data_IF_386620697593
#
_entry.id   IF_386620697593
#
_cell.length_a   1.000
_cell.length_b   1.000
_cell.length_c   1.000
_cell.angle_alpha   90.00
_cell.angle_beta   90.00
_cell.angle_gamma   90.00
#
_symmetry.space_group_name_H-M   'P 1'
#
loop_
_entity.id
_entity.type
_entity.pdbx_description
1 polymer ?
#
# COMPACT_ATOMS: atom_id res chain seq x y z
N UNK A 1 -2.37 -17.42 7.40
CA UNK A 1 -2.54 -18.75 8.18
C UNK A 1 -0.50 -19.00 8.30
N UNK A 2 0.11 -19.34 7.30
CA UNK A 2 1.67 -20.20 8.01
C UNK A 2 2.49 -18.87 8.51
N UNK A 3 2.17 -17.17 8.54
CA UNK A 3 2.79 -16.18 8.72
C UNK A 3 2.73 -16.43 10.06
N UNK A 4 1.59 -16.97 11.58
CA UNK A 4 1.20 -16.70 12.76
C UNK A 4 1.92 -18.33 12.93
N UNK A 5 2.13 -19.54 12.37
CA UNK A 5 2.13 -20.83 12.77
C UNK A 5 4.11 -20.47 12.83
N UNK A 6 4.39 -19.75 11.78
CA UNK A 6 5.71 -19.40 11.91
C UNK A 6 6.18 -19.00 13.45
N UNK A 7 5.36 -17.74 13.65
CA UNK A 7 5.93 -16.74 15.26
C UNK A 7 5.65 -17.50 16.26
N UNK A 8 4.52 -18.56 15.96
CA UNK A 8 4.81 -19.40 17.44
C UNK A 8 5.57 -20.62 17.29
N UNK A 9 5.90 -21.30 16.15
CA UNK A 9 6.84 -22.21 16.51
C UNK A 9 8.27 -21.40 16.57
N UNK A 10 8.73 -20.47 16.36
CA UNK A 10 9.83 -19.41 17.01
C UNK A 10 9.75 -19.35 18.50
N UNK A 11 8.52 -18.40 18.91
CA UNK A 11 8.00 -18.75 20.27
C UNK A 11 8.74 -20.11 20.81
N UNK A 12 7.98 -21.02 20.35
CA UNK A 12 8.18 -22.87 20.94
C UNK A 12 9.62 -23.09 21.00
N UNK A 13 10.48 -22.85 19.65
CA UNK A 13 11.49 -22.61 19.77
C UNK A 13 12.41 -22.18 20.75
N UNK A 14 12.20 -21.22 21.36
CA UNK A 14 12.62 -19.97 22.04
C UNK A 14 12.38 -20.49 23.63
N UNK A 15 11.36 -21.05 24.12
CA UNK A 15 10.95 -21.95 25.24
C UNK A 15 11.55 -22.90 25.35
N UNK A 16 11.96 -23.87 24.64
CA UNK A 16 12.36 -25.46 24.51
C UNK A 16 13.93 -25.25 24.39
N UNK A 17 14.91 -23.71 24.53
CA UNK A 17 15.92 -23.65 24.92
C UNK A 17 16.95 -24.01 23.69
N UNK A 18 16.56 -24.61 22.71
CA UNK A 18 17.43 -25.55 21.74
C UNK A 18 18.17 -24.59 20.73
N UNK A 19 17.62 -23.47 20.64
CA UNK A 19 18.22 -22.30 19.77
C UNK A 19 18.43 -20.99 20.06
N UNK A 20 18.62 -20.88 21.66
CA UNK A 20 19.31 -19.91 22.07
C UNK A 20 18.34 -18.36 21.39
N UNK A 21 19.06 -16.99 21.94
CA UNK A 21 17.94 -15.90 21.54
C UNK A 21 18.11 -15.86 20.28
N UNK A 22 18.59 -16.40 19.52
CA UNK A 22 18.42 -16.04 18.17
C UNK A 22 17.16 -16.46 17.43
N UNK A 23 16.07 -17.47 17.83
CA UNK A 23 14.81 -17.63 17.82
C UNK A 23 13.97 -16.87 18.52
N UNK A 24 14.20 -16.03 19.42
CA UNK A 24 13.30 -15.11 19.75
C UNK A 24 12.68 -13.92 18.98
N UNK A 25 11.04 -13.92 18.77
CA UNK A 25 10.69 -13.52 17.97
C UNK A 25 10.81 -11.59 18.29
N UNK A 26 11.11 -11.02 16.81
CA UNK A 26 11.29 -9.28 17.30
C UNK A 26 10.33 -8.51 16.19
N UNK A 27 10.35 -7.77 16.36
CA UNK A 27 9.85 -6.44 15.43
C UNK A 27 9.97 -6.68 14.35
N UNK A 28 10.94 -7.09 13.88
CA UNK A 28 10.97 -7.72 12.46
C UNK A 28 9.54 -8.80 11.56
N UNK A 29 10.28 -10.04 12.75
CA UNK A 29 9.33 -11.17 12.55
C UNK A 29 7.41 -10.93 12.81
N UNK A 30 7.21 -9.90 13.75
CA UNK A 30 5.64 -9.38 13.85
C UNK A 30 5.66 -8.55 12.68
N UNK A 31 6.22 -7.46 12.30
CA UNK A 31 6.17 -6.61 11.03
C UNK A 31 5.55 -7.82 9.80
N UNK A 32 6.78 -8.19 9.86
CA UNK A 32 6.70 -9.54 8.25
C UNK A 32 5.80 -10.38 8.60
N UNK A 33 5.15 -10.76 9.49
CA UNK A 33 3.91 -11.64 9.48
C UNK A 33 2.46 -10.60 9.42
N UNK A 34 2.52 -9.07 10.16
CA UNK A 34 1.41 -8.06 9.71
C UNK A 34 1.70 -8.08 8.23
N UNK A 35 2.66 -7.99 7.31
CA UNK A 35 2.75 -7.40 5.96
C UNK A 35 2.22 -8.72 4.95
N UNK A 36 2.80 -10.00 5.71
CA UNK A 36 2.19 -11.16 4.54
C UNK A 36 0.63 -11.25 5.05
N UNK A 37 -0.07 -11.17 6.28
CA UNK A 37 -1.38 -10.73 6.35
C UNK A 37 -2.29 -9.64 5.45
N UNK A 38 -1.54 -8.37 5.34
CA UNK A 38 -1.73 -7.42 4.72
C UNK A 38 -1.94 -7.62 3.01
N UNK A 39 -0.52 -8.90 2.29
CA UNK A 39 -0.39 -8.95 1.36
C UNK A 39 -0.91 -10.35 0.99
N UNK A 40 -1.51 -11.51 1.53
CA UNK A 40 -2.14 -12.77 0.92
C UNK A 40 -2.93 -12.38 -0.07
N UNK A 41 -2.67 -12.59 -0.88
CA UNK A 41 -3.48 -12.75 -2.02
C UNK A 41 -4.57 -14.03 -1.90
N UNK A 42 -5.91 -13.28 -2.43
CA UNK A 42 -7.28 -14.13 -2.95
C UNK A 42 -7.14 -14.74 -4.60
N UNK A 43 -7.04 -15.51 -4.96
CA UNK A 43 -6.20 -16.61 -6.02
C UNK A 43 -7.27 -15.18 -7.61
N UNK A 44 -6.56 -14.21 -7.91
CA UNK A 44 -6.81 -13.78 -9.28
C UNK A 44 -5.58 -14.26 -10.14
N UNK A 45 -6.04 -14.98 -11.03
CA UNK A 45 -4.86 -15.22 -12.18
C UNK A 45 -5.22 -14.26 -13.24
N UNK A 46 -3.76 -13.40 -13.33
CA UNK A 46 -2.70 -12.52 -14.06
C UNK A 46 -2.86 -11.18 -13.74
N UNK A 47 -1.66 -10.44 -14.68
CA UNK A 47 -1.36 -9.25 -15.10
C UNK A 47 -0.71 -8.83 -14.13
N UNK A 48 0.17 -8.81 -13.62
CA UNK A 48 1.45 -7.16 -14.34
C UNK A 48 1.42 -6.57 -13.02
N UNK A 49 1.95 -6.94 -11.81
CA UNK A 49 2.88 -6.25 -10.74
C UNK A 49 4.26 -7.02 -10.96
N UNK A 50 5.55 -6.48 -12.18
CA UNK A 50 6.71 -6.29 -11.98
C UNK A 50 6.68 -5.20 -11.18
N UNK A 51 7.57 -5.05 -10.19
CA UNK A 51 9.21 -5.79 -9.34
C UNK A 51 9.92 -5.26 -8.86
N UNK A 52 10.31 -5.37 -7.76
CA UNK A 52 11.64 -5.48 -7.31
C UNK A 52 12.21 -5.89 -6.34
N UNK A 53 13.01 -6.90 -6.87
CA UNK A 53 14.20 -7.61 -5.77
C UNK A 53 13.20 -8.90 -5.03
N UNK A 54 13.38 -9.85 -5.44
CA UNK A 54 14.07 -10.99 -4.61
C UNK A 54 14.55 -12.07 -5.80
N UNK A 55 15.97 -12.01 -6.30
CA UNK A 55 16.69 -12.97 -6.98
C UNK A 55 17.08 -14.00 -5.77
N UNK A 56 16.79 -15.28 -6.55
CA UNK A 56 17.35 -16.57 -6.57
C UNK A 56 16.67 -17.80 -7.23
N UNK A 57 17.16 -18.26 -8.32
CA UNK A 57 17.17 -19.11 -8.90
C UNK A 57 16.44 -20.53 -8.74
N UNK A 58 15.35 -20.97 -9.10
CA UNK A 58 16.34 -22.11 -10.05
C UNK A 58 15.01 -22.54 -11.71
N UNK A 59 15.85 -22.93 -12.81
CA UNK A 59 14.99 -24.07 -13.69
C UNK A 59 13.93 -24.61 -13.89
N UNK A 60 12.85 -24.86 -14.47
CA UNK A 60 13.01 -26.20 -15.14
C UNK A 60 11.66 -25.97 -16.08
N UNK A 61 12.07 -26.16 -17.38
CA UNK A 61 10.88 -26.14 -18.40
C UNK A 61 10.26 -27.71 -18.37
N UNK A 62 8.85 -27.59 -18.47
CA UNK A 62 8.50 -29.10 -19.61
C UNK A 62 6.93 -28.40 -19.85
N UNK A 63 6.73 -28.68 -21.45
CA UNK A 63 5.34 -28.64 -22.24
C UNK A 63 3.97 -29.55 -21.98
N UNK A 64 3.27 -28.97 -22.54
CA UNK A 64 2.35 -29.78 -22.77
C UNK A 64 1.05 -29.85 -22.62
N UNK A 65 0.07 -28.84 -22.90
CA UNK A 65 -1.48 -29.26 -23.55
C UNK A 65 -2.43 -30.51 -23.69
N UNK A 66 -3.32 -30.66 -22.79
CA UNK A 66 -4.65 -30.94 -23.32
C UNK A 66 -5.94 -30.82 -22.36
N UNK A 67 -7.03 -30.33 -22.19
CA UNK A 67 -8.15 -30.80 -22.73
C UNK A 67 -9.31 -31.23 -21.86
N UNK A 68 -10.46 -31.17 -21.40
CA UNK A 68 -11.39 -32.14 -20.89
C UNK A 68 -12.03 -31.63 -19.74
N UNK A 69 -12.73 -30.84 -18.90
CA UNK A 69 -14.58 -31.00 -18.50
C UNK A 69 -14.53 -32.25 -17.54
N UNK A 70 -14.32 -31.59 -16.05
CA UNK A 70 -15.98 -31.66 -15.85
C UNK A 70 -16.15 -31.86 -14.10
N UNK A 71 -17.23 -30.87 -13.65
CA UNK A 71 -17.98 -30.63 -12.72
C UNK A 71 -18.04 -31.00 -11.36
N UNK A 72 -18.41 -30.38 -10.39
CA UNK A 72 -19.09 -29.79 -8.98
C UNK A 72 -17.89 -29.40 -8.35
N UNK A 73 -17.90 -28.30 -7.31
CA UNK A 73 -19.13 -27.86 -6.79
C UNK A 73 -18.77 -26.14 -6.42
N UNK A 74 -19.65 -25.38 -6.41
CA UNK A 74 -19.66 -24.12 -5.75
C UNK A 74 -19.04 -24.33 -4.24
N UNK A 75 -18.10 -24.04 -3.94
CA UNK A 75 -17.69 -23.74 -2.32
C UNK A 75 -17.38 -22.20 -1.76
N UNK A 76 -18.29 -21.63 -2.00
CA UNK A 76 -17.78 -20.22 -0.73
C UNK A 76 -16.79 -19.86 -0.58
N UNK A 77 -16.01 -18.95 -1.95
CA UNK A 77 -14.77 -18.38 -1.96
C UNK A 77 -15.15 -17.22 -1.43
N UNK A 78 -16.09 -16.69 -0.95
CA UNK A 78 -16.72 -15.08 -0.26
C UNK A 78 -15.70 -15.29 1.20
N UNK A 79 -14.63 -15.88 1.85
CA UNK A 79 -14.37 -15.98 3.44
C UNK A 79 -13.28 -14.89 3.62
N UNK A 80 -14.34 -13.42 4.14
CA UNK A 80 -14.11 -12.10 4.04
C UNK A 80 -12.63 -11.62 4.10
N UNK A 81 -12.46 -10.47 2.98
CA UNK A 81 -11.07 -10.11 2.93
C UNK A 81 -11.05 -9.28 4.51
N UNK A 82 -12.43 -8.78 5.04
CA UNK A 82 -12.61 -8.28 6.46
C UNK A 82 -11.49 -9.36 7.65
N UNK A 83 -11.58 -10.23 7.42
CA UNK A 83 -10.48 -11.01 8.52
C UNK A 83 -8.96 -10.47 8.06
N UNK A 84 -8.90 -9.97 7.08
CA UNK A 84 -7.39 -9.57 6.74
C UNK A 84 -6.88 -8.82 7.87
N UNK A 85 -7.59 -7.27 7.48
CA UNK A 85 -7.45 -6.10 8.47
C UNK A 85 -7.67 -6.40 9.86
N UNK A 86 -8.38 -7.35 10.68
CA UNK A 86 -8.19 -7.79 12.15
C UNK A 86 -7.21 -7.82 12.50
N UNK A 87 -6.85 -9.15 11.17
CA UNK A 87 -5.79 -10.19 11.47
C UNK A 87 -4.41 -9.23 11.46
N UNK A 88 -4.27 -8.12 11.01
CA UNK A 88 -2.92 -7.79 11.26
C UNK A 88 -2.78 -6.76 12.18
N UNK A 89 -4.24 -5.93 12.47
CA UNK A 89 -4.47 -4.93 13.60
C UNK A 89 -3.95 -6.26 14.99
N UNK A 90 -4.41 -7.13 14.92
CA UNK A 90 -4.41 -8.29 16.29
C UNK A 90 -2.94 -8.21 16.46
N UNK A 91 -2.12 -8.81 15.64
CA UNK A 91 -0.38 -8.50 15.48
C UNK A 91 0.06 -7.25 15.63
N UNK A 92 -0.46 -6.48 15.40
CA UNK A 92 -0.01 -5.46 15.85
C UNK A 92 0.26 -5.17 17.62
N UNK A 93 -1.39 -5.16 17.94
CA UNK A 93 -1.73 -5.26 19.07
C UNK A 93 -0.78 -6.27 20.20
N UNK A 94 -0.90 -7.09 19.72
CA UNK A 94 0.37 -8.23 20.23
C UNK A 94 1.73 -7.60 20.53
N UNK A 95 2.43 -7.17 19.32
CA UNK A 95 3.59 -6.66 19.32
C UNK A 95 4.11 -5.65 20.61
N UNK A 96 2.95 -4.59 20.54
CA UNK A 96 2.59 -3.46 21.58
C UNK A 96 2.73 -4.27 22.69
N UNK A 97 1.43 -5.51 23.41
CA UNK A 97 1.59 -5.87 24.86
C UNK A 97 3.00 -6.81 25.02
N UNK A 98 3.16 -7.46 24.09
CA UNK A 98 4.84 -7.65 24.20
C UNK A 98 5.91 -6.90 24.57
N UNK A 99 5.69 -5.63 23.93
CA UNK A 99 6.67 -4.63 24.42
C UNK A 99 6.37 -4.20 25.65
N UNK A 100 5.28 -3.94 26.01
CA UNK A 100 5.03 -3.07 27.17
C UNK A 100 4.85 -4.11 28.73
N UNK A 101 4.94 -5.49 27.97
CA UNK A 101 5.33 -6.40 28.97
C UNK A 101 6.89 -6.36 29.26
N UNK A 102 8.02 -5.93 28.55
CA UNK A 102 9.34 -6.15 28.77
C UNK A 102 10.20 -6.25 28.07
N UNK A 103 9.78 -6.97 26.88
CA UNK A 103 10.69 -7.83 25.33
C UNK A 103 10.91 -6.36 25.11
N UNK A 104 11.31 -5.68 24.98
CA UNK A 104 12.50 -4.81 24.60
C UNK A 104 12.68 -4.55 23.23
N UNK A 105 12.79 -5.97 22.53
CA UNK A 105 13.55 -6.60 20.97
C UNK A 105 11.78 -6.11 20.10
N UNK A 106 11.07 -6.21 20.71
CA UNK A 106 9.69 -5.59 19.96
C UNK A 106 9.31 -4.24 20.10
N UNK A 107 10.29 -3.76 20.44
CA UNK A 107 10.04 -2.33 20.07
C UNK A 107 9.43 -1.71 19.14
N UNK A 108 7.84 -0.99 18.98
CA UNK A 108 7.49 -0.74 17.59
C UNK A 108 7.96 0.58 16.83
N UNK A 109 7.69 0.26 15.49
CA UNK A 109 8.01 1.36 15.13
C UNK A 109 6.91 1.84 14.14
N UNK A 110 6.63 2.33 12.53
CA UNK A 110 5.70 3.16 12.34
C UNK A 110 5.72 2.21 10.93
N UNK A 111 6.33 0.96 11.15
CA UNK A 111 6.23 0.70 9.52
C UNK A 111 4.87 -0.89 10.20
N UNK A 112 4.84 -1.43 11.20
CA UNK A 112 3.92 -2.61 11.73
C UNK A 112 2.36 -1.13 11.47
N UNK A 113 2.64 -0.35 11.83
CA UNK A 113 1.33 0.46 11.53
C UNK A 113 0.48 0.38 10.31
N UNK A 114 1.56 1.14 9.30
CA UNK A 114 1.72 1.46 8.10
C UNK A 114 0.81 -0.22 6.97
N UNK A 115 1.61 -1.06 7.68
CA UNK A 115 1.49 -2.64 7.15
C UNK A 115 -0.77 -2.38 7.40
N UNK A 116 -0.89 -2.29 9.21
CA UNK A 116 -2.20 -2.51 8.92
C UNK A 116 -3.14 -1.49 8.06
N UNK A 117 -2.73 0.01 7.75
CA UNK A 117 -3.46 0.61 6.72
C UNK A 117 -3.29 0.48 5.42
N UNK A 118 -2.42 -0.45 4.89
CA UNK A 118 -2.15 -1.05 3.61
C UNK A 118 -3.36 -2.10 3.18
N UNK A 119 -2.95 -2.89 4.57
CA UNK A 119 -4.45 -3.87 4.18
C UNK A 119 -5.95 -3.24 4.45
N UNK A 120 -6.37 -2.66 5.16
CA UNK A 120 -6.97 -1.78 4.70
C UNK A 120 -7.59 -1.26 3.41
N UNK A 121 -6.28 -0.69 3.29
CA UNK A 121 -6.51 0.42 1.91
C UNK A 121 -6.83 -0.87 0.51
N UNK A 122 -5.96 -2.21 0.76
CA UNK A 122 -6.62 -3.19 -0.24
C UNK A 122 -7.92 -4.10 0.05
N UNK A 123 -8.53 -3.67 1.19
CA UNK A 123 -10.02 -4.45 1.65
C UNK A 123 -10.67 -3.92 0.37
N UNK A 124 -11.39 -4.99 -0.09
CA UNK A 124 -12.70 -4.56 -0.84
C UNK A 124 -13.19 -3.71 -0.06
N UNK A 125 -14.23 -2.59 -0.62
CA UNK A 125 -15.32 -1.66 0.15
C UNK A 125 -16.50 -2.28 0.55
N UNK A 126 -16.64 -3.77 0.20
CA UNK A 126 -18.04 -4.03 0.48
C UNK A 126 -18.78 -3.74 1.24
N UNK A 127 -18.68 -3.22 2.73
CA UNK A 127 -19.60 -3.51 3.84
C UNK A 127 -19.14 -2.30 4.69
N UNK A 128 -19.76 -0.92 4.16
CA UNK A 128 -19.73 0.36 5.15
C UNK A 128 -21.02 0.47 5.23
N UNK A 129 -22.30 -0.12 5.05
CA UNK A 129 -23.96 0.09 4.98
C UNK A 129 -25.04 -0.73 5.40
N UNK A 130 -24.48 -2.13 5.59
CA UNK A 130 -25.10 -3.01 6.13
C UNK A 130 -24.87 -3.84 7.33
N UNK A 131 -23.83 -3.57 7.81
CA UNK A 131 -22.95 -4.15 9.55
C UNK A 131 -23.70 -3.74 10.64
N UNK A 132 -24.38 -2.55 10.47
CA UNK A 132 -25.48 -2.32 11.88
C UNK A 132 -26.10 -3.53 12.17
N UNK A 133 -26.35 -4.61 11.92
CA UNK A 133 -27.58 -5.65 12.55
C UNK A 133 -26.79 -7.34 12.10
N UNK A 134 -25.78 -7.25 11.83
CA UNK A 134 -25.01 -9.00 12.22
C UNK A 134 -24.74 -9.04 13.44
N UNK A 135 -25.43 -9.28 14.49
CA UNK A 135 -25.08 -9.39 15.71
C UNK A 135 -25.30 -11.23 15.87
N UNK A 136 -24.08 -11.22 15.33
CA UNK A 136 -24.02 -13.21 15.05
C UNK A 136 -22.72 -13.26 16.17
N UNK A 137 -23.15 -13.97 17.23
CA UNK A 137 -22.27 -14.50 18.56
C UNK A 137 -21.32 -13.81 18.88
N UNK A 138 -21.85 -12.81 19.41
CA UNK A 138 -20.85 -11.70 20.50
C UNK A 138 -19.11 -11.15 19.95
N UNK A 139 -19.05 -11.16 18.40
CA UNK A 139 -18.49 -10.54 18.23
C UNK A 139 -18.67 -9.32 17.04
N UNK A 140 -18.16 -8.51 17.12
CA UNK A 140 -18.72 -6.94 16.73
C UNK A 140 -17.65 -7.16 15.29
N UNK A 141 -18.06 -7.00 14.10
CA UNK A 141 -17.28 -7.43 13.11
C UNK A 141 -16.81 -5.72 12.74
N UNK A 142 -15.44 -5.16 13.50
CA UNK A 142 -15.16 -3.56 13.22
C UNK A 142 -14.81 -3.31 11.25
N UNK A 143 -15.67 -2.51 11.52
CA UNK A 143 -15.31 -2.03 10.24
C UNK A 143 -13.91 -1.78 9.50
N UNK A 144 -13.28 -2.28 8.31
CA UNK A 144 -12.04 -1.54 7.85
C UNK A 144 -11.46 -0.45 8.12
N UNK A 145 -12.40 0.81 8.11
CA UNK A 145 -12.29 2.14 8.24
C UNK A 145 -12.13 2.30 9.85
N UNK A 146 -12.40 1.69 10.03
CA UNK A 146 -12.38 2.03 11.86
C UNK A 146 -11.14 1.70 12.60
N UNK A 147 -10.86 0.45 11.98
CA UNK A 147 -9.65 -0.15 12.27
C UNK A 147 -8.23 0.34 11.72
N UNK A 148 -8.63 1.26 10.79
CA UNK A 148 -7.68 1.92 10.06
C UNK A 148 -7.25 3.54 10.69
N UNK A 149 -8.48 3.92 10.71
CA UNK A 149 -8.57 5.30 11.49
C UNK A 149 -8.21 4.97 12.89
N UNK A 150 -8.62 4.04 13.55
CA UNK A 150 -7.71 3.99 15.24
C UNK A 150 -6.33 3.97 15.07
N UNK A 151 -5.83 2.99 14.17
CA UNK A 151 -4.41 3.09 14.49
C UNK A 151 -3.85 3.78 13.54
N UNK A 152 -4.10 4.64 12.65
CA UNK A 152 -3.76 5.87 12.17
C UNK A 152 -3.48 6.66 13.22
N UNK A 153 -4.71 6.91 14.27
CA UNK A 153 -4.55 7.92 15.22
C UNK A 153 -3.90 7.73 16.19
N UNK A 154 -3.49 6.17 16.38
CA UNK A 154 -2.97 5.87 17.79
C UNK A 154 -1.31 5.87 17.17
N UNK A 155 -0.41 5.83 16.17
CA UNK A 155 0.30 6.12 15.29
C UNK A 155 0.92 7.38 15.64
N UNK A 156 -0.08 8.63 15.06
CA UNK A 156 0.17 10.03 15.03
C UNK A 156 0.58 10.28 16.37
N UNK A 157 -0.32 10.32 17.35
CA UNK A 157 -0.31 10.79 18.54
C UNK A 157 0.57 10.15 19.47
N UNK A 158 1.40 9.13 18.61
CA UNK A 158 2.14 8.54 19.51
C UNK A 158 1.90 8.27 20.88
N UNK A 159 0.51 7.28 20.86
CA UNK A 159 -0.56 7.17 22.10
C UNK A 159 0.41 6.34 22.82
N UNK A 160 1.37 5.52 22.93
CA UNK A 160 2.09 4.77 23.86
C UNK A 160 3.52 5.59 24.12
N UNK A 161 3.68 6.42 23.71
CA UNK A 161 4.84 7.48 23.43
C UNK A 161 6.53 6.23 23.19
N UNK A 162 6.62 5.94 22.14
CA UNK A 162 7.68 4.85 21.64
C UNK A 162 8.56 5.60 20.71
N UNK A 163 7.91 7.15 20.89
CA UNK A 163 9.08 7.71 20.01
C UNK A 163 8.54 7.30 18.34
N UNK A 164 7.13 7.05 17.62
CA UNK A 164 6.86 7.15 16.57
C UNK A 164 6.93 7.67 15.29
N UNK A 165 7.52 7.73 14.52
CA UNK A 165 7.86 9.32 13.21
C UNK A 165 7.25 8.17 12.29
N UNK A 166 5.65 8.74 11.64
CA UNK A 166 5.52 8.26 10.69
C UNK A 166 6.21 8.82 9.43
N UNK A 167 6.15 8.33 8.70
CA UNK A 167 6.86 8.61 6.99
C UNK A 167 5.61 8.78 6.13
N UNK A 168 5.90 9.60 4.81
CA UNK A 168 5.25 9.26 4.14
C UNK A 168 4.13 8.16 3.17
N UNK A 169 4.52 7.60 3.52
CA UNK A 169 3.28 6.00 3.31
C UNK A 169 2.46 5.32 4.29
N UNK A 170 2.45 6.57 5.55
CA UNK A 170 1.38 6.51 6.72
C UNK A 170 0.54 7.12 5.85
N UNK A 171 0.77 8.56 5.48
CA UNK A 171 -0.02 9.23 5.38
C UNK A 171 -1.05 9.03 3.68
N UNK A 172 0.03 8.67 2.83
CA UNK A 172 -0.40 7.51 1.43
C UNK A 172 -1.68 6.90 1.40
N UNK A 173 -1.44 5.63 2.31
CA UNK A 173 -2.19 4.55 3.18
C UNK A 173 -3.34 5.19 3.72
N UNK A 174 -3.46 5.98 4.56
CA UNK A 174 -4.51 6.49 5.13
C UNK A 174 -5.55 7.30 3.98
N UNK A 175 -5.03 8.02 3.43
CA UNK A 175 -6.16 8.39 2.11
C UNK A 175 -6.21 7.81 1.22
N UNK A 176 -5.57 6.29 0.71
CA UNK A 176 -6.17 5.32 0.16
C UNK A 176 -7.24 4.65 1.19
N UNK A 177 -7.72 4.77 2.26
CA UNK A 177 -8.18 4.10 3.08
C UNK A 177 -9.50 4.77 3.13
N UNK A 178 -9.20 6.39 2.83
CA UNK A 178 -10.80 7.30 2.91
C UNK A 178 -11.11 7.47 1.71
N UNK A 179 -10.51 7.53 0.74
CA UNK A 179 -10.96 7.12 -0.69
C UNK A 179 -11.61 5.90 -1.19
N UNK A 180 -11.47 4.62 -0.26
CA UNK A 180 -11.69 3.79 -0.93
C UNK A 180 -12.98 3.40 -0.05
N UNK A 181 -13.40 3.70 1.64
CA UNK A 181 -14.43 3.02 2.36
C UNK A 181 -15.14 4.41 2.88
N UNK A 182 -15.23 5.55 2.48
CA UNK A 182 -15.74 6.70 2.83
C UNK A 182 -16.62 7.39 1.28
N UNK A 183 -17.94 7.68 1.06
CA UNK A 183 -18.77 8.31 0.44
C UNK A 183 -18.23 9.49 -0.01
N UNK A 184 -18.05 9.21 -1.70
CA UNK A 184 -17.39 10.44 -2.39
C UNK A 184 -17.94 11.95 -1.87
N UNK A 185 -19.32 11.96 -1.75
CA UNK A 185 -19.76 13.08 -1.38
C UNK A 185 -20.11 13.71 0.01
N UNK A 186 -19.79 12.73 0.95
CA UNK A 186 -19.82 12.84 2.59
C UNK A 186 -18.71 13.82 2.84
N UNK A 187 -19.14 14.76 3.57
CA UNK A 187 -18.88 15.95 4.57
C UNK A 187 -17.62 14.97 5.44
N UNK A 188 -17.78 13.95 6.35
CA UNK A 188 -16.82 13.19 6.69
C UNK A 188 -15.43 12.92 5.95
N UNK A 189 -15.60 12.24 4.73
CA UNK A 189 -14.80 12.20 3.57
C UNK A 189 -13.75 13.59 3.38
N UNK A 190 -14.42 14.73 3.39
CA UNK A 190 -14.00 16.19 3.30
C UNK A 190 -13.19 16.36 4.59
N UNK A 191 -13.43 16.03 5.77
CA UNK A 191 -12.86 16.27 7.10
C UNK A 191 -11.69 15.19 7.18
N UNK A 192 -11.91 14.31 6.90
CA UNK A 192 -10.73 13.28 6.58
C UNK A 192 -9.96 13.09 6.09
N UNK A 193 -9.81 13.54 4.99
CA UNK A 193 -8.84 14.09 3.70
C UNK A 193 -8.01 15.64 4.34
N UNK A 194 -8.73 16.24 4.69
CA UNK A 194 -8.19 17.65 4.90
C UNK A 194 -7.24 17.34 6.25
N UNK A 195 -7.68 16.77 7.37
CA UNK A 195 -7.27 16.02 8.44
C UNK A 195 -5.71 15.08 8.39
N UNK A 196 -5.87 14.41 7.72
CA UNK A 196 -4.73 13.63 7.33
C UNK A 196 -3.79 14.31 6.27
N UNK A 197 -3.78 14.97 5.33
CA UNK A 197 -3.16 16.14 4.82
C UNK A 197 -2.54 17.31 5.84
N UNK A 198 -3.30 18.12 6.80
CA UNK A 198 -2.34 18.64 7.56
C UNK A 198 -1.86 18.23 8.51
N UNK A 199 -1.94 16.63 8.73
CA UNK A 199 -1.17 15.86 9.59
C UNK A 199 0.58 15.69 8.36
N UNK A 200 0.27 14.96 7.40
CA UNK A 200 1.23 14.99 6.10
C UNK A 200 2.34 16.07 6.25
N UNK A 201 1.54 17.20 6.41
CA UNK A 201 2.50 18.90 6.24
C UNK A 201 3.46 19.17 7.44
N UNK A 202 2.61 19.02 8.58
CA UNK A 202 3.34 18.95 9.68
C UNK A 202 4.34 18.13 9.99
N UNK A 203 4.01 16.83 9.50
CA UNK A 203 5.21 16.19 9.66
C UNK A 203 6.15 16.43 8.22
N UNK A 204 5.71 17.15 7.60
CA UNK A 204 6.94 17.39 6.70
C UNK A 204 6.81 16.36 5.62
N UNK A 205 5.85 15.22 5.39
CA UNK A 205 6.35 14.12 4.25
C UNK A 205 5.64 13.70 3.61
N UNK A 206 5.30 15.29 2.49
CA UNK A 206 4.23 15.27 1.48
C UNK A 206 5.31 15.08 0.39
N UNK A 207 5.07 13.91 0.31
CA UNK A 207 5.89 13.10 -1.25
C UNK A 207 4.61 13.12 -2.41
N UNK A 208 5.14 13.26 -3.04
CA UNK A 208 4.60 12.72 -4.75
C UNK A 208 3.38 11.61 -4.35
N UNK A 209 4.14 10.77 -3.70
CA UNK A 209 2.67 9.44 -3.55
C UNK A 209 1.34 10.61 -2.57
N UNK A 210 1.33 10.82 -1.24
CA UNK A 210 0.75 12.02 -0.86
C UNK A 210 0.20 12.39 -1.43
N UNK A 211 0.87 13.26 -2.63
CA UNK A 211 -0.25 14.23 -3.69
C UNK A 211 -1.07 13.21 -4.54
N UNK A 212 -0.82 12.18 -5.00
CA UNK A 212 -1.57 11.23 -5.97
C UNK A 212 -2.72 11.07 -4.94
N UNK A 213 -2.18 10.20 -4.23
CA UNK A 213 -3.50 9.93 -3.15
C UNK A 213 -4.48 11.16 -2.48
N UNK A 214 -4.00 11.92 -2.36
CA UNK A 214 -5.03 13.23 -2.13
C UNK A 214 -5.56 13.68 -3.19
N UNK A 215 -4.96 13.28 -4.72
CA UNK A 215 -5.77 14.22 -6.10
C UNK A 215 -7.25 12.93 -5.84
N UNK A 216 -6.65 11.82 -5.79
CA UNK A 216 -7.34 10.37 -5.39
C UNK A 216 -8.81 10.59 -4.51
N UNK A 217 -8.62 10.86 -3.60
CA UNK A 217 -9.16 11.16 -1.98
C UNK A 217 -9.93 12.44 -2.06
N UNK A 218 -9.68 13.25 -2.84
CA UNK A 218 -10.41 14.80 -2.59
C UNK A 218 -11.82 14.29 -3.55
N UNK A 219 -12.71 14.75 -2.72
CA UNK A 219 -14.21 14.87 -3.24
C UNK A 219 -14.94 16.00 -4.02
N UNK A 220 -13.94 17.27 -4.24
CA UNK A 220 -14.18 18.19 -5.17
C UNK A 220 -12.28 19.04 -5.50
N UNK A 221 -12.34 19.42 -7.00
CA UNK A 221 -11.36 19.93 -7.34
C UNK A 221 -11.29 21.83 -6.40
N UNK A 222 -11.96 22.36 -5.82
CA UNK A 222 -12.19 23.05 -4.96
C UNK A 222 -11.30 23.03 -3.65
N UNK A 223 -11.57 21.72 -3.63
CA UNK A 223 -10.87 21.33 -2.17
C UNK A 223 -9.50 20.88 -2.32
N UNK A 224 -9.12 20.64 -3.37
CA UNK A 224 -7.90 20.23 -4.08
C UNK A 224 -6.81 22.18 -3.98
N UNK A 225 -7.65 22.56 -4.48
CA UNK A 225 -6.97 23.75 -5.01
C UNK A 225 -6.65 24.70 -3.74
N UNK A 226 -7.82 24.36 -2.78
CA UNK A 226 -7.52 24.89 -1.63
C UNK A 226 -6.42 24.87 -0.46
N UNK A 227 -6.38 23.19 -0.69
CA UNK A 227 -5.27 22.48 -0.07
C UNK A 227 -4.21 22.68 -0.38
N UNK A 228 -3.90 23.02 -1.84
CA UNK A 228 -3.04 22.71 -2.23
C UNK A 228 -1.71 24.82 -2.31
N UNK A 229 -3.32 25.36 -2.52
CA UNK A 229 -3.05 26.48 -2.08
C UNK A 229 -2.81 27.81 -3.29
N UNK A 230 -2.69 26.84 -4.41
CA UNK A 230 -3.21 27.90 -5.69
C UNK A 230 -4.05 27.28 -7.01
N UNK A 231 -4.87 28.16 -7.79
CA UNK A 231 -5.34 27.75 -9.22
C UNK A 231 -4.23 27.33 -10.34
N UNK A 232 -2.40 27.86 -10.24
CA UNK A 232 -1.88 27.60 -10.81
C UNK A 232 -1.72 26.12 -11.12
N UNK A 233 -1.13 25.47 -9.57
CA UNK A 233 -1.15 24.25 -9.63
C UNK A 233 -2.13 23.41 -10.23
N UNK A 234 -3.39 23.66 -10.26
CA UNK A 234 -4.40 22.49 -10.84
C UNK A 234 -4.47 23.06 -12.42
N UNK A 235 -4.08 24.21 -13.26
CA UNK A 235 -4.02 24.36 -14.59
C UNK A 235 -2.45 23.60 -15.44
N UNK A 236 -1.12 24.22 -14.68
CA UNK A 236 -0.55 23.36 -16.05
C UNK A 236 0.28 22.37 -15.21
N UNK A 237 -0.33 21.31 -14.46
CA UNK A 237 0.00 19.97 -13.51
C UNK A 237 1.24 20.27 -13.07
N UNK A 238 1.37 20.23 -11.39
CA UNK A 238 2.39 19.96 -11.15
C UNK A 238 3.67 19.00 -11.80
N UNK A 239 4.89 19.01 -11.11
CA UNK A 239 5.59 18.31 -11.85
C UNK A 239 5.99 16.93 -10.78
N UNK A 240 6.64 18.27 -9.63
CA UNK A 240 7.34 17.66 -8.74
C UNK A 240 6.48 18.47 -7.40
N UNK A 241 6.90 17.68 -6.04
CA UNK A 241 6.57 18.34 -4.92
C UNK A 241 7.52 19.31 -4.36
N UNK A 242 8.59 19.50 -4.91
CA UNK A 242 9.50 20.27 -4.58
C UNK A 242 9.36 22.16 -4.89
N UNK A 243 7.57 21.73 -5.65
CA UNK A 243 6.72 23.06 -6.05
C UNK A 243 5.92 23.39 -4.78
N UNK A 244 5.95 22.82 -3.82
CA UNK A 244 5.22 23.30 -2.70
C UNK A 244 5.94 23.70 -1.60
N UNK A 245 5.58 24.26 -0.52
CA UNK A 245 6.33 24.74 0.70
C UNK A 245 7.13 23.86 1.09
N UNK A 246 8.15 23.88 1.38
CA UNK A 246 9.43 23.20 1.90
C UNK A 246 9.41 22.65 2.84
N UNK A 247 8.84 23.21 4.15
CA UNK A 247 8.43 22.81 5.43
C UNK A 247 7.35 21.27 4.84
N UNK A 248 6.66 20.66 3.95
CA UNK A 248 5.89 20.42 4.01
C UNK A 248 6.88 18.89 3.49
N UNK A 249 7.81 19.44 2.46
CA UNK A 249 8.99 18.13 2.00
C UNK A 249 10.13 18.07 2.67
N UNK A 250 10.44 18.49 3.77
CA UNK A 250 11.29 18.48 4.41
C UNK A 250 11.83 17.25 5.02
N UNK A 251 11.20 16.36 4.99
CA UNK A 251 11.60 15.27 5.90
C UNK A 251 11.09 14.13 4.55
N UNK A 252 11.04 14.67 3.44
CA UNK A 252 10.81 13.75 1.99
C UNK A 252 12.09 13.31 1.60
N UNK A 253 12.73 12.03 1.90
CA UNK A 253 14.20 11.42 1.62
C UNK A 253 14.28 12.27 0.15
N UNK A 254 15.52 12.48 -0.62
CA UNK A 254 15.65 13.13 -1.47
C UNK A 254 15.96 12.16 -2.56
N UNK A 255 15.03 11.11 -2.91
CA UNK A 255 14.82 10.21 -3.83
C UNK A 255 14.17 11.07 -5.16
N UNK A 256 14.22 11.14 -6.57
CA UNK A 256 13.71 11.69 -7.48
C UNK A 256 12.14 11.13 -7.43
N UNK A 257 12.16 9.25 -7.38
CA UNK A 257 11.04 8.74 -7.11
C UNK A 257 9.95 9.27 -6.40
N UNK A 258 10.06 9.83 -5.02
CA UNK A 258 9.40 10.09 -4.11
C UNK A 258 9.08 11.71 -4.66
N UNK A 259 9.59 12.25 -5.44
CA UNK A 259 9.03 13.79 -5.52
C UNK A 259 8.60 14.25 -6.60
N UNK A 260 8.96 13.14 -7.80
CA UNK A 260 8.25 13.38 -9.30
C UNK A 260 6.97 12.99 -9.52
N UNK A 261 5.92 13.47 -9.82
CA UNK A 261 4.46 13.41 -9.91
C UNK A 261 3.96 13.08 -11.47
N UNK A 262 5.47 13.32 -12.33
CA UNK A 262 5.09 13.05 -13.91
C UNK A 262 5.36 11.54 -14.42
N UNK A 263 4.51 11.47 -14.85
CA UNK A 263 4.27 9.76 -15.33
C UNK A 263 5.25 9.15 -16.08
N UNK A 264 5.68 7.66 -15.61
CA UNK A 264 6.75 7.15 -15.17
C UNK A 264 6.73 6.10 -17.25
N UNK A 265 5.93 6.70 -17.78
CA UNK A 265 5.06 5.79 -19.04
C UNK A 265 6.05 6.49 -20.77
N UNK A 266 6.18 7.85 -20.33
CA UNK A 266 6.49 8.65 -21.83
C UNK A 266 7.74 8.54 -22.77
N UNK A 267 8.45 8.21 -21.32
CA UNK A 267 10.39 8.23 -22.60
C UNK A 267 10.82 7.06 -23.28
N UNK A 268 9.57 6.30 -23.45
CA UNK A 268 10.32 4.85 -24.12
C UNK A 268 10.23 4.57 -26.05
N UNK A 269 9.33 5.89 -26.50
CA UNK A 269 9.04 5.83 -28.21
C UNK A 269 9.68 6.63 -28.97
N UNK A 270 10.52 7.53 -28.45
CA UNK A 270 10.82 8.95 -29.53
C UNK A 270 12.21 8.53 -30.17
N UNK A 271 13.14 7.11 -29.68
CA UNK A 271 14.28 6.80 -30.41
C UNK A 271 14.33 5.74 -31.56
N UNK A 272 13.13 5.25 -32.14
CA UNK A 272 13.24 4.57 -33.20
C UNK A 272 12.22 5.57 -34.38
N UNK A 273 13.23 6.36 -35.37
CA UNK A 273 12.44 7.05 -36.48
C UNK A 273 13.13 8.19 -36.61
N UNK A 274 14.47 7.97 -37.68
CA UNK A 274 15.44 8.72 -37.88
C UNK A 274 16.48 7.95 -38.29
N UNK A 275 16.53 7.12 -39.71
CA UNK A 275 17.60 6.93 -40.22
C UNK A 275 16.52 6.28 -41.46
N UNK A 276 16.48 7.14 -43.09
CA UNK A 276 17.20 7.56 -43.82
C UNK A 276 16.59 7.52 -44.77
N UNK A 277 15.54 8.46 -45.45
CA UNK A 277 15.18 8.93 -46.82
C UNK A 277 16.39 9.40 -47.86
N UNK A 278 16.94 8.23 -48.90
CA UNK A 278 18.43 8.98 -49.39
C UNK A 278 18.37 7.81 -50.82
N UNK A 279 17.53 8.71 -51.91
CA UNK A 279 17.86 8.27 -53.21
C UNK A 279 17.18 7.14 -54.17
N UNK A 280 15.74 8.20 -54.93
CA UNK A 280 15.41 7.56 -55.99
C UNK A 280 16.47 8.18 -57.08
N UNK A 281 17.21 6.98 -57.84
CA UNK A 281 17.32 7.87 -59.33
C UNK A 281 16.82 7.00 -60.46
N UNK A 282 16.32 7.33 -61.27
CA UNK A 282 15.78 6.45 -62.49
C UNK A 282 17.12 5.43 -63.38
N UNK A 283 16.21 4.47 -64.08
CA UNK A 283 17.14 4.39 -65.40
C UNK A 283 16.60 3.34 -65.76
N UNK A 284 15.59 2.85 -66.91
CA UNK A 284 14.63 2.42 -68.11
C UNK A 284 16.20 2.10 -69.12
N UNK A 285 16.97 1.25 -69.04
CA UNK A 285 17.83 0.84 -70.10
C UNK A 285 17.06 -0.34 -71.11
N UNK A 286 16.62 -0.15 -72.68
CA UNK A 286 16.61 -0.90 -73.46
C UNK A 286 17.58 -2.56 -73.53
N UNK A 287 17.18 -3.48 -73.74
CA UNK A 287 17.85 -4.02 -74.87
C UNK A 287 18.78 -5.66 -74.45
N UNK A 288 17.95 -6.56 -75.66
CA UNK A 288 18.70 -7.90 -75.58
C UNK A 288 18.15 -8.81 -74.81
N UNK A 289 17.64 -10.01 -74.71
CA UNK A 289 17.38 -10.87 -76.50
C UNK A 289 16.27 -11.46 -77.01
#
# INVERSE_FOLDING_TARGET
QRAEELLDLMHDMYKSGDYGEEMKPNMYSYTTAINAWARSEEGVKGAGIEGNDASMATDTSTDGNNTGEEKIKSRNDDEPTMHKVAHARRLLDLLISRYKGGEKGMKPSAIPYTSVLNAAAHCSSALSYNAASAVDEGKTVENPYDIAFHTYIELIRDSDGFGLRPDHLVFAAMLQVVSKHTDPTSENRRIDVERVFDDACDAGQVSALVVRELQAACPSVDLLQRLLGSEQFAREGMQSVDELPSEWTKNVKNDSRLRRLGNRGAKKNSRRGRHGKGKVDRSDATNKS
#
